data_IF_890900386111
#
_entry.id   IF_890900386111
#
_cell.length_a   1.000
_cell.length_b   1.000
_cell.length_c   1.000
_cell.angle_alpha   90.00
_cell.angle_beta   90.00
_cell.angle_gamma   90.00
#
_symmetry.space_group_name_H-M   'P 1'
#
loop_
_entity.id
_entity.type
_entity.pdbx_description
1 polymer ?
#
# COMPACT_ATOMS: atom_id res chain seq x y z
N UNK A 1 14.37 15.59 -15.25
CA UNK A 1 14.32 13.64 -15.39
C UNK A 1 13.41 13.61 -14.14
N UNK A 2 13.90 14.04 -13.29
CA UNK A 2 13.41 13.03 -11.79
C UNK A 2 11.73 13.67 -11.30
N UNK A 3 10.86 14.70 -11.94
CA UNK A 3 9.76 14.99 -11.61
C UNK A 3 8.70 13.77 -12.56
N UNK A 4 8.69 13.10 -13.65
CA UNK A 4 7.99 12.84 -14.83
C UNK A 4 7.90 11.22 -14.13
N UNK A 5 8.89 10.57 -13.86
CA UNK A 5 8.44 9.33 -12.39
C UNK A 5 8.01 9.32 -11.68
N UNK A 6 7.84 10.33 -11.01
CA UNK A 6 7.37 10.57 -9.43
C UNK A 6 5.67 10.76 -9.62
N UNK A 7 5.35 11.38 -10.57
CA UNK A 7 3.94 11.61 -10.89
C UNK A 7 3.39 10.00 -11.30
N UNK A 8 3.80 9.72 -12.14
CA UNK A 8 3.61 8.29 -12.97
C UNK A 8 3.27 7.10 -11.17
N UNK A 9 4.30 7.56 -10.33
CA UNK A 9 4.22 6.61 -9.44
C UNK A 9 3.20 7.14 -8.15
N UNK A 10 2.89 8.36 -7.98
CA UNK A 10 1.48 8.66 -7.51
C UNK A 10 0.07 8.40 -8.07
N UNK A 11 0.28 8.99 -9.42
CA UNK A 11 -1.21 8.41 -10.30
C UNK A 11 -1.55 6.76 -10.05
N UNK A 12 -0.56 5.86 -9.87
CA UNK A 12 -1.00 5.05 -9.72
C UNK A 12 -1.45 4.51 -8.22
N UNK A 13 -0.89 5.01 -7.62
CA UNK A 13 -0.71 4.86 -5.83
C UNK A 13 -2.90 5.23 -5.82
N UNK A 14 -2.72 6.72 -6.60
CA UNK A 14 -4.14 7.55 -5.93
C UNK A 14 -5.16 6.54 -6.75
N UNK A 15 -4.67 6.00 -8.14
CA UNK A 15 -5.89 4.91 -8.80
C UNK A 15 -6.67 3.65 -7.54
N UNK A 16 -5.61 3.29 -6.60
CA UNK A 16 -5.92 2.91 -5.90
C UNK A 16 -6.36 3.01 -4.79
N UNK A 17 -6.34 4.24 -4.43
CA UNK A 17 -7.39 5.03 -3.47
C UNK A 17 -8.54 5.50 -3.79
N UNK A 18 -8.91 5.86 -4.79
CA UNK A 18 -10.12 6.09 -5.46
C UNK A 18 -10.84 5.46 -5.80
N UNK A 19 -10.10 3.68 -6.19
CA UNK A 19 -11.29 2.78 -6.23
C UNK A 19 -12.03 2.25 -4.32
N UNK A 20 -10.64 2.40 -3.42
CA UNK A 20 -11.14 2.09 -2.35
C UNK A 20 -12.32 3.05 -1.72
N UNK A 21 -12.20 4.39 -1.94
CA UNK A 21 -13.34 5.95 -1.88
C UNK A 21 -14.45 5.37 -2.41
N UNK A 22 -14.41 4.69 -3.90
CA UNK A 22 -15.76 4.05 -4.66
C UNK A 22 -16.26 3.55 -3.55
N UNK A 23 -16.04 1.96 -3.25
CA UNK A 23 -16.00 0.58 -2.61
C UNK A 23 -16.66 1.45 -1.39
N UNK A 24 -15.95 2.50 -0.52
CA UNK A 24 -16.25 2.90 0.50
C UNK A 24 -17.90 3.97 0.90
N UNK A 25 -17.60 4.41 -0.38
CA UNK A 25 -19.23 5.33 -0.97
C UNK A 25 -20.09 4.01 -0.64
N UNK A 26 -20.09 2.72 -1.55
CA UNK A 26 -21.04 1.79 -2.11
C UNK A 26 -21.03 1.08 -0.61
N UNK A 27 -20.28 0.47 0.46
CA UNK A 27 -20.48 -0.27 1.34
C UNK A 27 -20.41 0.83 2.80
N UNK A 28 -20.07 1.59 2.77
CA UNK A 28 -20.20 2.45 4.12
C UNK A 28 -18.93 2.06 5.46
N UNK A 29 -18.68 1.00 4.77
CA UNK A 29 -17.33 0.11 6.03
C UNK A 29 -16.10 0.72 5.90
N UNK A 30 -15.52 1.72 6.45
CA UNK A 30 -13.92 1.92 6.06
C UNK A 30 -12.95 0.72 6.56
N UNK A 31 -13.40 0.21 7.91
CA UNK A 31 -12.72 -0.94 8.24
C UNK A 31 -12.10 -1.88 7.05
N UNK A 32 -13.46 -2.64 6.63
CA UNK A 32 -13.64 -3.38 5.65
C UNK A 32 -12.97 -3.02 4.32
N UNK A 33 -12.95 -2.02 3.45
CA UNK A 33 -12.41 -1.43 2.75
C UNK A 33 -10.67 -1.36 2.78
N UNK A 34 -10.44 -0.90 4.29
CA UNK A 34 -8.74 -1.04 4.67
C UNK A 34 -8.23 -2.44 4.69
N UNK A 35 -9.31 -3.12 5.17
CA UNK A 35 -8.74 -4.57 5.36
C UNK A 35 -8.96 -5.11 3.85
N UNK A 36 -9.52 -4.93 2.97
CA UNK A 36 -9.62 -5.67 1.82
C UNK A 36 -8.32 -5.22 0.88
N UNK A 37 -8.13 -3.80 0.87
CA UNK A 37 -7.18 -3.17 0.04
C UNK A 37 -5.63 -3.53 0.51
N UNK A 38 -5.95 -3.57 1.99
CA UNK A 38 -4.25 -4.50 2.43
C UNK A 38 -3.83 -5.97 2.13
N UNK A 39 -5.65 -6.94 1.83
CA UNK A 39 -5.51 -8.28 1.74
C UNK A 39 -5.13 -8.26 0.05
N UNK A 40 -5.48 -6.89 -1.02
CA UNK A 40 -5.30 -6.81 -2.33
C UNK A 40 -4.08 -7.01 -2.83
N UNK A 41 -3.18 -5.54 -1.70
CA UNK A 41 -1.80 -5.22 -2.04
C UNK A 41 -1.07 -7.10 -1.52
N UNK A 42 -1.46 -7.35 -0.91
CA UNK A 42 -0.54 -8.50 -0.59
C UNK A 42 -0.51 -9.91 -1.71
N UNK A 43 -1.81 -9.93 -2.47
CA UNK A 43 -2.26 -10.99 -3.14
C UNK A 43 -0.83 -10.11 -4.40
N UNK A 44 -1.31 -9.12 -4.76
CA UNK A 44 -0.58 -8.62 -6.07
C UNK A 44 0.75 -8.77 -6.20
N UNK A 45 1.63 -8.11 -4.34
CA UNK A 45 2.90 -8.83 -4.31
C UNK A 45 3.31 -9.86 -4.58
N UNK A 46 2.47 -10.83 -3.92
CA UNK A 46 2.99 -12.35 -3.99
C UNK A 46 3.45 -12.62 -5.15
N UNK A 47 1.99 -12.49 -6.08
CA UNK A 47 2.36 -12.80 -7.77
C UNK A 47 3.11 -11.96 -8.44
N UNK A 48 3.44 -10.43 -8.00
CA UNK A 48 4.57 -10.22 -9.02
C UNK A 48 6.34 -10.59 -8.26
N UNK A 49 6.18 -10.71 -7.03
CA UNK A 49 7.34 -11.26 -6.53
C UNK A 49 7.87 -12.83 -7.24
N UNK A 50 7.01 -13.70 -7.39
CA UNK A 50 6.48 -15.05 -7.83
C UNK A 50 7.19 -14.84 -9.19
N UNK A 51 6.93 -14.06 -10.37
CA UNK A 51 7.75 -13.75 -11.02
C UNK A 51 9.07 -13.77 -11.90
N UNK A 52 9.90 -12.87 -10.12
CA UNK A 52 11.36 -13.21 -10.53
C UNK A 52 12.04 -14.85 -10.10
N UNK A 53 11.25 -15.79 -10.04
CA UNK A 53 12.02 -17.14 -9.33
C UNK A 53 11.20 -18.02 -10.74
N UNK A 54 12.81 -19.12 -10.85
CA UNK A 54 12.46 -19.90 -11.83
C UNK A 54 11.86 -21.47 -11.21
N UNK A 55 11.26 -21.43 -10.02
CA UNK A 55 10.64 -22.42 -9.31
C UNK A 55 10.39 -21.88 -7.57
N UNK A 56 9.24 -23.09 -7.80
CA UNK A 56 8.34 -23.04 -6.16
C UNK A 56 9.22 -23.28 -4.77
N UNK A 57 10.87 -23.81 -5.52
CA UNK A 57 12.17 -24.11 -4.18
C UNK A 57 12.66 -23.08 -4.11
N UNK A 58 12.93 -22.13 -5.13
CA UNK A 58 13.87 -20.76 -4.81
C UNK A 58 13.23 -20.19 -4.29
N UNK A 59 11.63 -20.02 -4.76
CA UNK A 59 10.61 -18.67 -3.86
C UNK A 59 10.74 -18.94 -2.71
N UNK A 60 10.67 -20.32 -2.20
CA UNK A 60 10.39 -20.57 -1.03
C UNK A 60 11.42 -20.36 0.22
N UNK A 61 13.03 -20.81 -0.99
CA UNK A 61 13.89 -20.21 -0.05
C UNK A 61 14.20 -18.62 0.01
N UNK A 62 13.69 -17.74 -0.89
CA UNK A 62 13.46 -16.32 -0.62
C UNK A 62 12.27 -15.96 0.09
N UNK A 63 11.42 -16.82 0.43
CA UNK A 63 10.16 -15.83 1.48
C UNK A 63 10.26 -15.24 2.16
N UNK A 64 11.16 -15.30 3.54
CA UNK A 64 11.39 -14.76 4.97
C UNK A 64 12.27 -13.62 4.35
N UNK A 65 12.70 -13.29 3.34
CA UNK A 65 13.26 -11.70 2.49
C UNK A 65 12.24 -11.40 1.81
N UNK A 66 11.80 -12.03 1.26
CA UNK A 66 10.49 -10.82 0.48
C UNK A 66 9.63 -10.57 2.03
N UNK A 67 9.44 -11.45 2.83
CA UNK A 67 8.20 -10.90 3.73
C UNK A 67 8.73 -9.50 4.58
N UNK A 68 10.10 -9.90 4.75
CA UNK A 68 10.64 -8.69 5.52
C UNK A 68 10.78 -7.59 4.92
N UNK A 69 11.21 -7.47 3.51
CA UNK A 69 11.37 -6.20 2.30
C UNK A 69 10.08 -5.69 2.56
N UNK A 70 8.56 -6.59 2.28
CA UNK A 70 7.48 -5.77 2.05
C UNK A 70 6.90 -4.99 3.29
N UNK A 71 7.28 -5.47 4.36
CA UNK A 71 6.45 -5.82 5.81
C UNK A 71 7.53 -4.36 6.11
N UNK A 72 9.05 -3.79 6.04
CA UNK A 72 9.62 -2.67 6.08
C UNK A 72 9.52 -1.93 5.49
N UNK A 73 8.79 -2.01 3.94
CA UNK A 73 8.77 -0.84 3.02
C UNK A 73 6.96 -0.73 3.68
N UNK A 74 6.33 -1.39 3.93
CA UNK A 74 4.68 -0.98 4.53
C UNK A 74 5.07 -0.08 5.64
N UNK A 75 5.64 -0.25 6.90
CA UNK A 75 6.19 0.29 7.65
C UNK A 75 6.97 1.23 7.57
N UNK A 76 7.49 1.40 7.05
CA UNK A 76 8.49 3.47 7.10
C UNK A 76 7.26 4.00 6.30
N UNK A 77 6.72 3.85 5.00
CA UNK A 77 5.41 4.74 3.94
C UNK A 77 4.35 4.98 5.20
N UNK A 78 3.96 3.86 6.06
CA UNK A 78 3.01 4.24 7.24
C UNK A 78 3.61 5.04 8.15
N UNK A 79 4.63 4.67 8.86
CA UNK A 79 5.35 5.49 10.05
C UNK A 79 4.75 7.27 9.54
N UNK A 80 5.74 7.47 8.23
CA UNK A 80 5.14 8.97 7.72
C UNK A 80 4.35 9.70 7.39
N UNK A 81 3.49 9.00 7.11
CA UNK A 81 1.94 9.02 6.66
C UNK A 81 1.23 9.55 7.62
N UNK A 82 1.00 8.50 8.89
CA UNK A 82 0.34 8.81 10.77
C UNK A 82 1.55 10.18 11.14
N UNK A 83 2.85 10.06 11.05
CA UNK A 83 3.08 11.04 11.21
C UNK A 83 2.85 12.48 10.88
N UNK A 84 2.71 12.64 10.27
CA UNK A 84 1.81 13.77 9.06
C UNK A 84 0.53 14.09 9.51
N UNK A 85 -0.19 13.02 9.94
CA UNK A 85 -1.32 12.86 10.36
C UNK A 85 -1.65 13.30 11.87
N UNK A 86 -0.66 12.98 12.90
CA UNK A 86 -0.45 13.30 14.42
C UNK A 86 -0.07 14.89 13.99
N UNK A 87 0.83 15.49 13.21
CA UNK A 87 1.63 16.63 13.51
C UNK A 87 0.42 17.62 12.83
N UNK A 88 -0.40 17.00 11.73
CA UNK A 88 -1.41 17.91 11.19
C UNK A 88 -3.47 18.00 11.49
N UNK A 89 -2.95 16.70 12.91
CA UNK A 89 -4.30 16.28 13.40
C UNK A 89 -5.63 17.74 12.85
N UNK A 90 -5.07 18.45 13.84
CA UNK A 90 -5.87 19.79 13.73
C UNK A 90 -6.50 20.52 12.87
N UNK A 91 -6.21 20.29 11.79
CA UNK A 91 -6.23 20.95 10.16
C UNK A 91 -6.76 19.47 9.59
N UNK A 92 -6.35 18.12 9.56
CA UNK A 92 -6.79 17.16 8.73
C UNK A 92 -7.97 16.82 9.56
N UNK A 93 -8.03 16.76 11.14
CA UNK A 93 -9.39 15.98 11.26
C UNK A 93 -10.28 16.91 11.88
N UNK A 94 -10.15 17.90 12.74
CA UNK A 94 -10.60 19.12 13.40
C UNK A 94 -11.25 20.14 12.34
N UNK A 95 -10.41 20.17 11.36
CA UNK A 95 -10.54 21.18 10.39
C UNK A 95 -10.40 22.55 11.17
N UNK A 96 -9.62 22.75 11.59
CA UNK A 96 -9.05 23.72 12.65
C UNK A 96 -7.69 24.63 12.49
#
# INVERSE_FOLDING_TARGET
MADATDHAFYDRADAHIELSNEQLKAYGNLGEISASMLFGTSRFNAWASAQNFKSAAEMADAREALLKYFCDQYRMMLEDNLDDHINNFGQYVLGK
#
